data_IF_034241788159
#
_entry.id   IF_034241788159
#
_cell.length_a   1.000
_cell.length_b   1.000
_cell.length_c   1.000
_cell.angle_alpha   90.00
_cell.angle_beta   90.00
_cell.angle_gamma   90.00
#
_symmetry.space_group_name_H-M   'P 1'
#
loop_
_entity.id
_entity.type
_entity.pdbx_description
1 polymer ?
#
# COMPACT_ATOMS: atom_id res chain seq x y z
N UNK A 1 22.17 13.33 38.21
CA UNK A 1 22.47 12.76 37.05
C UNK A 1 21.62 13.18 35.71
N UNK A 2 22.10 13.79 34.72
CA UNK A 2 21.01 14.34 33.97
C UNK A 2 20.79 12.94 32.83
N UNK A 3 20.28 12.25 32.97
CA UNK A 3 20.26 11.18 31.20
C UNK A 3 19.92 11.97 30.52
N UNK A 4 21.19 12.35 29.22
CA UNK A 4 20.75 12.72 28.18
C UNK A 4 20.44 11.81 27.29
N UNK A 5 18.92 11.94 27.15
CA UNK A 5 18.21 10.55 26.51
C UNK A 5 18.58 11.69 24.74
N UNK A 6 19.34 10.52 24.24
CA UNK A 6 19.60 10.88 22.90
C UNK A 6 18.38 10.90 21.68
N UNK A 7 17.90 11.99 21.53
CA UNK A 7 16.38 12.33 20.84
C UNK A 7 16.93 11.96 19.35
N UNK A 8 16.10 10.93 18.95
CA UNK A 8 16.51 10.41 17.64
C UNK A 8 15.85 11.28 16.52
N UNK A 9 16.81 11.69 15.75
CA UNK A 9 16.90 12.74 14.77
C UNK A 9 16.40 12.49 13.05
N UNK A 10 16.65 10.91 13.07
CA UNK A 10 17.04 10.64 11.97
C UNK A 10 16.35 9.08 11.65
N UNK A 11 15.94 8.67 10.38
CA UNK A 11 15.09 7.23 10.75
C UNK A 11 15.40 6.56 8.95
N UNK A 12 16.36 5.26 8.71
CA UNK A 12 15.84 4.55 7.75
C UNK A 12 14.99 3.32 7.51
N UNK A 13 13.97 3.28 6.76
CA UNK A 13 13.02 2.26 6.75
C UNK A 13 12.57 1.97 5.31
N UNK A 14 12.29 0.89 5.68
CA UNK A 14 11.76 -0.23 4.41
C UNK A 14 10.70 0.14 3.90
N UNK A 15 10.04 0.79 2.95
CA UNK A 15 8.53 0.93 2.42
C UNK A 15 8.34 -0.57 1.19
N UNK A 16 7.53 -1.73 1.96
CA UNK A 16 7.47 -2.56 1.10
C UNK A 16 6.57 -2.80 -0.04
N UNK A 17 6.46 -3.81 -1.00
CA UNK A 17 5.62 -4.07 -2.11
C UNK A 17 4.74 -5.07 -1.53
N UNK A 18 3.85 -4.78 -2.49
CA UNK A 18 2.67 -5.75 -2.45
C UNK A 18 2.36 -6.53 -3.41
N UNK A 19 1.35 -7.76 -3.39
CA UNK A 19 0.86 -8.60 -4.25
C UNK A 19 -0.49 -9.22 -4.02
N UNK A 20 -1.52 -9.29 -4.61
CA UNK A 20 -3.07 -9.67 -4.55
C UNK A 20 -2.43 -11.31 -4.91
N UNK A 21 -2.95 -11.70 -3.63
CA UNK A 21 -3.19 -13.23 -3.98
C UNK A 21 -4.44 -13.45 -4.05
N UNK A 22 -5.27 -13.53 -5.39
CA UNK A 22 -6.40 -13.64 -5.98
C UNK A 22 -7.05 -12.64 -5.33
N UNK A 23 -8.03 -11.88 -6.71
CA UNK A 23 -8.09 -10.70 -6.76
C UNK A 23 -9.66 -10.62 -7.33
N UNK A 24 -10.91 -10.56 -6.31
CA UNK A 24 -12.14 -10.60 -7.28
C UNK A 24 -12.77 -9.05 -6.92
N UNK A 25 -13.09 -8.95 -7.74
CA UNK A 25 -14.13 -7.45 -8.06
C UNK A 25 -15.43 -7.69 -8.16
N UNK A 26 -16.29 -7.16 -7.35
CA UNK A 26 -17.74 -7.49 -6.80
C UNK A 26 -18.43 -6.31 -7.51
N UNK A 27 -19.39 -5.99 -6.91
CA UNK A 27 -20.30 -4.74 -8.03
C UNK A 27 -19.44 -3.41 -7.42
N UNK A 28 -20.00 -2.53 -8.63
CA UNK A 28 -19.87 -1.16 -8.44
C UNK A 28 -20.77 -0.06 -7.45
N UNK A 29 -19.78 0.43 -6.16
CA UNK A 29 -20.42 1.21 -4.95
C UNK A 29 -20.89 2.61 -5.82
N UNK A 30 -22.10 3.51 -4.89
CA UNK A 30 -22.52 4.77 -5.66
C UNK A 30 -21.33 5.85 -5.47
N UNK A 31 -20.45 5.41 -4.81
CA UNK A 31 -19.26 6.30 -4.82
C UNK A 31 -17.84 6.19 -5.94
N UNK A 32 -18.65 5.41 -6.77
CA UNK A 32 -17.44 5.26 -8.17
C UNK A 32 -16.79 3.93 -8.19
N UNK A 33 -16.81 3.24 -6.87
CA UNK A 33 -15.15 2.68 -6.51
C UNK A 33 -15.90 1.24 -6.98
N UNK A 34 -15.11 0.05 -6.80
CA UNK A 34 -15.65 -1.38 -6.61
C UNK A 34 -15.49 -1.87 -5.05
N UNK A 35 -16.29 -2.85 -4.84
CA UNK A 35 -15.93 -3.92 -3.72
C UNK A 35 -15.20 -4.90 -4.75
N UNK A 36 -14.17 -5.09 -3.16
CA UNK A 36 -13.23 -5.80 -3.68
C UNK A 36 -13.37 -7.49 -2.80
N UNK A 37 -12.21 -8.46 -3.15
CA UNK A 37 -12.07 -9.42 -2.09
C UNK A 37 -10.84 -10.16 -2.64
N UNK A 38 -10.09 -10.37 -1.89
CA UNK A 38 -8.39 -10.42 -1.96
C UNK A 38 -8.01 -10.90 -0.70
N UNK A 39 -6.85 -11.42 -1.14
CA UNK A 39 -5.62 -11.72 -0.04
C UNK A 39 -4.17 -10.75 -0.50
N UNK A 40 -3.99 -9.48 0.42
CA UNK A 40 -2.49 -8.67 0.19
C UNK A 40 -1.67 -9.46 1.25
N UNK A 41 -0.50 -9.69 0.02
CA UNK A 41 0.68 -10.27 0.62
C UNK A 41 1.66 -8.97 0.42
N UNK A 42 2.50 -8.98 1.70
CA UNK A 42 3.13 -7.97 1.76
C UNK A 42 5.04 -8.58 1.00
N UNK A 43 5.64 -7.69 0.27
CA UNK A 43 7.30 -8.42 -0.61
C UNK A 43 8.06 -7.99 0.28
N UNK A 44 9.54 -8.23 0.29
CA UNK A 44 10.87 -8.15 0.87
C UNK A 44 11.14 -6.86 -0.18
N UNK A 45 10.54 -6.73 -1.42
CA UNK A 45 11.08 -5.93 -2.08
C UNK A 45 10.30 -4.49 -1.79
N UNK A 46 11.49 -3.30 -2.26
CA UNK A 46 10.84 -2.40 -1.37
C UNK A 46 12.08 -1.14 -1.65
N UNK A 47 11.22 0.24 -1.63
CA UNK A 47 11.74 1.52 -1.63
C UNK A 47 12.46 1.46 -0.24
N UNK A 48 13.74 2.74 0.02
CA UNK A 48 14.15 2.89 0.76
C UNK A 48 13.71 4.63 1.35
N UNK A 49 12.88 4.73 2.50
CA UNK A 49 13.13 5.92 2.94
C UNK A 49 13.66 6.82 3.65
N UNK A 50 14.18 8.05 3.72
CA UNK A 50 15.36 8.57 4.77
C UNK A 50 13.85 9.57 5.45
N UNK A 51 14.29 9.73 6.60
CA UNK A 51 13.59 10.73 7.39
C UNK A 51 14.92 11.37 8.46
N UNK A 52 14.52 12.77 8.09
CA UNK A 52 14.58 13.72 9.38
C UNK A 52 14.54 14.66 9.95
N UNK A 53 14.39 14.98 11.16
CA UNK A 53 13.78 16.40 11.22
C UNK A 53 14.07 17.91 11.28
N UNK A 54 13.38 18.44 11.04
CA UNK A 54 13.52 19.86 10.88
C UNK A 54 12.68 20.46 11.34
N UNK A 55 13.62 21.87 11.38
CA UNK A 55 12.86 22.98 12.16
C UNK A 55 11.46 23.83 11.43
N UNK A 56 11.17 23.60 10.26
CA UNK A 56 10.16 23.57 9.68
C UNK A 56 9.62 23.15 8.16
N UNK A 57 8.80 23.02 7.98
CA UNK A 57 8.72 22.69 6.34
C UNK A 57 8.93 20.92 5.67
N UNK A 58 8.31 20.60 4.75
CA UNK A 58 8.70 19.04 4.04
C UNK A 58 9.44 19.42 2.90
N UNK A 59 11.14 18.82 3.21
CA UNK A 59 11.89 18.75 1.94
C UNK A 59 11.40 17.80 1.31
N UNK A 60 11.64 17.43 0.30
CA UNK A 60 11.06 16.08 -0.45
C UNK A 60 12.25 15.80 -1.76
N UNK A 61 12.68 15.02 -1.91
CA UNK A 61 13.78 14.20 -2.88
C UNK A 61 13.51 12.86 -3.05
N UNK A 62 13.93 12.69 -4.48
CA UNK A 62 13.69 10.76 -5.00
C UNK A 62 15.26 10.95 -5.93
N UNK A 63 15.48 9.72 -6.25
CA UNK A 63 16.48 9.10 -7.09
C UNK A 63 15.55 9.12 -8.91
N UNK A 64 14.41 9.71 -8.85
CA UNK A 64 13.73 9.41 -10.19
C UNK A 64 12.70 10.86 -10.38
N UNK A 65 12.85 11.22 -11.53
CA UNK A 65 12.75 12.59 -11.95
C UNK A 65 11.00 12.48 -11.87
N UNK A 66 10.56 11.57 -12.37
CA UNK A 66 9.24 11.64 -13.35
C UNK A 66 8.10 11.52 -11.35
N UNK A 67 8.62 11.64 -10.16
CA UNK A 67 7.49 11.96 -9.20
C UNK A 67 7.55 13.06 -9.14
N UNK A 68 6.70 13.48 -8.54
CA UNK A 68 6.42 15.12 -8.26
C UNK A 68 6.95 15.00 -6.26
N UNK A 69 7.38 16.44 -6.68
CA UNK A 69 8.06 16.98 -5.64
C UNK A 69 7.15 18.18 -5.03
N UNK A 70 6.14 18.09 -5.18
CA UNK A 70 5.10 18.78 -4.74
C UNK A 70 4.19 18.34 -3.71
N UNK A 71 2.99 19.16 -3.39
CA UNK A 71 1.84 18.76 -2.57
C UNK A 71 1.40 17.30 -3.27
N UNK A 72 1.32 17.54 -4.22
CA UNK A 72 0.90 16.03 -5.12
C UNK A 72 1.11 14.58 -4.69
N UNK A 73 2.14 14.94 -3.47
CA UNK A 73 3.07 13.76 -3.64
C UNK A 73 2.59 12.87 -2.48
N UNK A 74 1.89 11.58 -2.51
CA UNK A 74 1.58 10.97 -1.04
C UNK A 74 2.38 11.23 0.14
N UNK A 75 4.20 10.83 -0.27
CA UNK A 75 4.94 11.04 0.58
C UNK A 75 4.82 12.45 1.73
N UNK A 76 4.41 13.55 0.63
CA UNK A 76 4.04 15.18 1.59
C UNK A 76 3.08 15.30 1.97
N UNK A 77 2.14 14.52 1.16
CA UNK A 77 0.64 14.81 2.23
C UNK A 77 0.42 13.69 3.07
N UNK A 78 0.94 12.47 3.03
CA UNK A 78 1.50 11.68 4.35
C UNK A 78 1.89 12.64 5.42
N UNK A 79 2.91 13.35 5.40
CA UNK A 79 3.53 14.50 6.26
C UNK A 79 2.53 15.40 6.52
N UNK A 80 1.71 16.35 5.86
CA UNK A 80 1.00 17.22 6.10
C UNK A 80 -0.24 16.72 6.80
N UNK A 81 -1.12 15.52 6.46
CA UNK A 81 -2.02 15.36 7.44
C UNK A 81 -1.55 14.86 8.77
N UNK A 82 0.01 14.73 9.03
CA UNK A 82 0.20 14.26 10.15
C UNK A 82 0.63 15.74 11.08
N UNK A 83 0.75 17.03 10.42
CA UNK A 83 0.82 18.11 10.84
C UNK A 83 -0.16 18.45 11.58
N UNK A 84 -1.67 18.33 10.13
CA UNK A 84 -2.59 18.92 10.76
C UNK A 84 -3.62 17.81 12.04
N UNK A 85 -2.94 17.20 11.91
CA UNK A 85 -3.58 16.35 13.08
C UNK A 85 -2.62 16.19 14.31
N UNK A 86 -1.42 16.60 14.32
CA UNK A 86 -0.32 16.89 15.58
C UNK A 86 0.37 17.47 15.58
N UNK A 87 0.40 18.62 14.70
CA UNK A 87 1.48 19.90 14.92
C UNK A 87 2.70 19.91 14.98
N UNK A 88 3.01 18.92 13.54
CA UNK A 88 4.28 18.26 13.87
C UNK A 88 4.65 19.04 13.33
N UNK A 89 6.67 19.18 13.12
CA UNK A 89 7.87 20.62 12.77
C UNK A 89 7.79 20.11 11.22
N UNK A 90 8.95 20.37 11.12
CA UNK A 90 9.30 20.40 9.58
C UNK A 90 9.91 18.50 9.73
N UNK A 91 10.13 18.23 8.17
CA UNK A 91 11.07 16.97 8.25
C UNK A 91 11.62 16.84 6.69
N UNK A 92 12.78 16.22 6.43
CA UNK A 92 13.41 15.94 5.89
C UNK A 92 12.83 14.72 5.00
N UNK A 93 12.51 14.27 3.81
CA UNK A 93 12.18 12.90 2.90
C UNK A 93 13.21 12.82 2.16
N UNK A 94 13.79 11.84 1.96
CA UNK A 94 14.56 11.18 0.92
C UNK A 94 13.97 9.80 0.73
N UNK A 95 13.78 9.56 -0.84
CA UNK A 95 12.84 8.46 -1.38
C UNK A 95 14.10 7.51 -1.87
N UNK A 96 14.45 6.85 -1.87
CA UNK A 96 15.16 5.67 -2.90
C UNK A 96 14.25 4.57 -3.51
N UNK A 97 13.44 5.30 -4.57
CA UNK A 97 12.46 4.24 -5.52
C UNK A 97 12.90 3.02 -6.52
N UNK A 98 12.66 1.91 -5.68
CA UNK A 98 13.10 0.66 -6.67
C UNK A 98 11.03 0.36 -7.21
N UNK A 99 10.04 0.04 -6.64
CA UNK A 99 9.48 -0.44 -7.15
C UNK A 99 8.37 0.13 -8.29
N UNK A 100 8.34 -0.30 -9.54
CA UNK A 100 7.63 0.11 -10.55
C UNK A 100 6.58 1.03 -10.41
N UNK A 101 6.51 1.96 -10.74
CA UNK A 101 5.00 2.88 -10.63
C UNK A 101 3.89 2.46 -11.90
N UNK A 102 2.68 1.90 -11.67
CA UNK A 102 1.63 1.87 -12.50
C UNK A 102 1.91 0.59 -12.48
N UNK A 103 2.29 -0.59 -11.70
CA UNK A 103 2.66 -2.46 -11.91
C UNK A 103 1.73 -2.86 -10.59
N UNK A 104 0.42 -2.21 -10.25
CA UNK A 104 -0.24 -2.88 -8.80
C UNK A 104 0.20 -3.09 -7.75
N UNK A 105 1.72 -2.87 -8.00
CA UNK A 105 2.30 -3.02 -6.54
C UNK A 105 2.34 -2.42 -4.89
N UNK A 106 1.68 -1.32 -5.29
CA UNK A 106 1.33 -0.50 -3.87
C UNK A 106 2.25 0.54 -3.83
N UNK A 107 3.58 0.58 -4.36
CA UNK A 107 4.44 1.65 -4.11
C UNK A 107 4.15 2.59 -3.41
N UNK A 108 3.41 3.69 -4.02
CA UNK A 108 3.01 4.99 -3.58
C UNK A 108 2.49 4.81 -2.19
N UNK A 109 1.32 4.32 -2.12
CA UNK A 109 0.40 3.78 -1.25
C UNK A 109 1.31 3.15 0.43
N UNK A 110 2.46 2.30 -0.11
CA UNK A 110 3.29 1.76 1.49
C UNK A 110 4.39 3.00 1.49
N UNK A 111 5.04 4.28 0.85
CA UNK A 111 5.73 4.88 0.57
C UNK A 111 4.83 6.06 1.54
N UNK A 112 3.65 5.95 1.38
CA UNK A 112 2.57 7.50 1.99
C UNK A 112 2.56 6.53 3.84
N UNK A 113 2.38 5.12 3.70
CA UNK A 113 2.27 4.20 5.14
C UNK A 113 3.29 4.34 6.22
N UNK A 114 4.68 4.27 4.96
CA UNK A 114 5.66 4.42 5.84
C UNK A 114 6.41 5.53 6.23
N UNK A 115 5.70 6.90 5.40
CA UNK A 115 5.71 8.06 6.04
C UNK A 115 5.15 8.65 7.55
N UNK A 116 3.71 7.81 7.83
CA UNK A 116 2.97 7.73 8.65
C UNK A 116 3.35 7.14 10.10
N UNK A 117 3.73 5.92 9.55
CA UNK A 117 4.63 5.35 10.73
C UNK A 117 6.02 5.80 11.22
N UNK A 118 6.70 6.74 10.15
CA UNK A 118 8.05 6.63 10.28
C UNK A 118 8.05 8.02 11.08
N UNK A 119 6.95 9.17 10.97
CA UNK A 119 6.68 10.24 11.93
C UNK A 119 6.36 9.72 12.98
N UNK A 120 5.35 9.28 13.06
CA UNK A 120 4.92 8.81 14.65
C UNK A 120 6.05 8.26 15.25
N UNK A 121 7.38 7.15 14.68
CA UNK A 121 8.35 7.04 15.45
C UNK A 121 9.63 8.28 15.98
N UNK A 122 9.51 8.41 14.43
CA UNK A 122 10.32 9.79 14.62
C UNK A 122 10.26 10.96 15.78
N UNK A 123 8.89 11.19 15.88
CA UNK A 123 8.33 12.08 16.82
C UNK A 123 7.96 11.73 17.90
N UNK A 124 8.10 10.39 18.32
CA UNK A 124 7.29 10.05 19.49
C UNK A 124 6.13 9.76 19.68
N UNK A 125 5.35 9.49 18.71
CA UNK A 125 3.49 10.08 19.22
C UNK A 125 3.16 8.91 19.70
N UNK A 126 2.72 8.83 20.56
CA UNK A 126 1.42 7.76 21.00
C UNK A 126 -0.17 8.03 20.17
N UNK A 127 0.58 7.13 18.82
CA UNK A 127 -0.56 6.97 18.11
C UNK A 127 -0.42 5.30 17.66
N UNK A 128 -1.71 4.77 17.55
CA UNK A 128 -1.99 3.37 17.64
C UNK A 128 -2.00 3.08 16.21
N UNK A 129 -1.46 2.00 15.40
CA UNK A 129 -1.93 1.43 14.50
C UNK A 129 -3.15 1.86 13.83
N UNK A 130 -4.35 1.59 14.21
CA UNK A 130 -5.87 1.63 14.12
C UNK A 130 -6.17 3.25 13.88
N UNK A 131 -5.10 4.36 14.67
CA UNK A 131 -5.36 5.77 14.14
C UNK A 131 -4.77 6.14 12.75
N UNK A 132 -3.52 5.19 12.64
CA UNK A 132 -2.85 5.55 11.27
C UNK A 132 -3.29 5.28 10.00
N UNK A 133 -4.28 4.31 10.14
CA UNK A 133 -5.03 3.22 9.25
C UNK A 133 -6.35 4.44 9.20
N UNK A 134 -7.36 5.34 9.87
CA UNK A 134 -7.46 5.80 9.66
C UNK A 134 -7.18 6.95 9.11
N UNK A 135 -6.06 7.66 9.29
CA UNK A 135 -5.48 8.77 8.87
C UNK A 135 -5.28 8.40 7.47
N UNK A 136 -4.39 7.58 7.09
CA UNK A 136 -3.90 6.87 5.85
C UNK A 136 -4.97 6.29 4.92
N UNK A 137 -6.44 5.93 5.09
CA UNK A 137 -7.52 5.94 4.35
C UNK A 137 -7.95 7.18 3.04
N UNK A 138 -7.54 8.77 3.75
CA UNK A 138 -7.89 9.94 2.91
C UNK A 138 -6.42 9.95 1.92
N UNK A 139 -5.24 9.38 2.51
CA UNK A 139 -4.40 8.75 1.42
C UNK A 139 -4.50 8.12 0.22
N UNK A 140 -5.32 7.36 0.29
CA UNK A 140 -5.59 5.87 -0.78
C UNK A 140 -5.70 4.59 -0.33
N UNK A 141 -6.24 3.84 -0.82
CA UNK A 141 -6.81 3.03 -0.11
C UNK A 141 -6.51 2.02 0.42
N UNK A 142 -5.27 1.40 -0.41
CA UNK A 142 -4.37 0.47 -0.09
C UNK A 142 -2.92 1.31 1.22
N UNK A 143 -3.09 1.83 1.55
CA UNK A 143 -2.17 2.72 2.75
C UNK A 143 -2.91 2.05 3.89
N UNK A 144 -3.87 2.17 4.46
CA UNK A 144 -4.17 1.04 5.63
C UNK A 144 -3.37 -0.01 5.63
N UNK A 145 -3.66 -1.27 4.33
CA UNK A 145 -2.98 -2.18 4.46
C UNK A 145 -1.38 -2.41 5.15
N UNK A 146 -0.68 -1.39 4.29
CA UNK A 146 0.82 -1.04 4.71
C UNK A 146 1.07 -0.79 6.26
N UNK A 147 0.20 0.28 6.75
CA UNK A 147 0.56 -0.11 8.44
C UNK A 147 0.89 -1.27 9.35
N UNK A 148 -0.06 -2.07 8.76
CA UNK A 148 0.47 -3.23 9.38
C UNK A 148 1.09 -4.72 9.16
N UNK A 149 1.23 -4.41 7.33
CA UNK A 149 1.46 -5.09 6.32
C UNK A 149 1.37 -6.31 6.51
N UNK A 150 2.54 -7.56 6.22
CA UNK A 150 2.45 -8.96 6.24
C UNK A 150 1.18 -9.92 5.25
N UNK A 151 0.61 -10.33 5.74
CA UNK A 151 -0.73 -11.37 4.79
C UNK A 151 -2.18 -10.52 5.80
N UNK A 152 -2.45 -10.31 4.76
CA UNK A 152 -4.41 -10.06 5.15
C UNK A 152 -5.43 -10.24 4.18
N UNK A 153 -6.30 -10.45 4.54
CA UNK A 153 -7.93 -10.48 3.66
C UNK A 153 -8.07 -9.07 3.76
N UNK A 154 -8.55 -8.53 2.57
CA UNK A 154 -9.12 -7.47 1.88
C UNK A 154 -10.29 -7.13 1.24
N UNK A 155 -11.08 -6.91 2.15
CA UNK A 155 -12.44 -6.29 1.68
C UNK A 155 -13.26 -5.01 1.62
N UNK A 156 -13.89 -4.96 1.04
CA UNK A 156 -14.78 -3.58 0.83
C UNK A 156 -13.67 -2.76 -0.67
N UNK A 157 -13.06 -2.07 -0.24
CA UNK A 157 -12.35 -1.47 -1.26
C UNK A 157 -10.95 -1.52 -1.15
N UNK A 158 -10.56 -2.73 -0.39
CA UNK A 158 -9.41 -2.91 -0.04
C UNK A 158 -8.47 -2.15 1.56
N UNK A 159 -10.08 -1.69 2.41
CA UNK A 159 -9.79 -0.82 3.65
C UNK A 159 -10.34 -1.88 5.02
N UNK A 160 -11.09 -2.60 4.21
CA UNK A 160 -11.31 -3.50 5.50
C UNK A 160 -10.85 -4.98 5.91
N UNK A 161 -9.93 -4.60 6.67
CA UNK A 161 -8.52 -5.61 6.63
C UNK A 161 -8.77 -6.74 7.94
N UNK A 162 -8.01 -7.73 7.57
CA UNK A 162 -8.33 -8.96 8.38
C UNK A 162 -6.56 -10.02 8.58
N UNK A 163 -6.07 -9.91 9.42
CA UNK A 163 -4.59 -10.60 9.46
C UNK A 163 -4.95 -11.91 9.67
N UNK A 164 -4.10 -12.37 8.67
CA UNK A 164 -3.81 -14.07 8.67
C UNK A 164 -2.65 -14.56 8.52
N UNK A 165 -2.56 -15.55 9.45
CA UNK A 165 -1.34 -16.02 9.20
C UNK A 165 -1.43 -17.63 8.06
N UNK A 166 -0.60 -17.16 6.83
CA UNK A 166 -0.04 -18.32 5.87
C UNK A 166 0.81 -17.85 6.05
N UNK A 167 1.30 -19.50 5.42
CA UNK A 167 2.70 -19.87 6.18
C UNK A 167 3.16 -19.85 4.49
N UNK A 168 3.57 -19.42 3.35
CA UNK A 168 4.26 -19.41 2.43
C UNK A 168 5.82 -19.75 2.02
N UNK A 169 5.79 -20.69 2.12
CA UNK A 169 7.71 -20.61 1.96
C UNK A 169 7.91 -20.69 0.71
N UNK A 170 8.52 -19.87 0.08
CA UNK A 170 9.23 -19.61 -0.89
C UNK A 170 9.30 -18.20 -1.84
N UNK A 171 9.55 -18.38 -2.69
CA UNK A 171 9.74 -16.58 -3.64
C UNK A 171 8.51 -16.42 -4.71
N UNK A 172 8.50 -15.11 -4.60
CA UNK A 172 7.66 -14.87 -5.92
C UNK A 172 8.59 -14.30 -6.61
N UNK A 173 8.64 -14.58 -8.11
CA UNK A 173 8.99 -14.01 -9.31
C UNK A 173 8.27 -13.00 -9.47
N UNK A 174 8.73 -11.29 -9.70
CA UNK A 174 7.90 -10.56 -10.10
C UNK A 174 8.60 -10.30 -11.90
N UNK A 175 7.47 -9.93 -12.63
CA UNK A 175 7.76 -9.89 -14.48
C UNK A 175 7.04 -8.54 -14.05
N UNK A 176 7.86 -7.19 -14.42
CA UNK A 176 7.04 -6.32 -14.44
C UNK A 176 7.43 -5.68 -15.84
N UNK A 177 6.34 -5.78 -16.93
CA UNK A 177 6.47 -4.96 -18.67
C UNK A 177 6.65 -3.76 -17.97
N UNK A 178 7.48 -3.06 -19.03
CA UNK A 178 7.04 -1.87 -19.65
C UNK A 178 6.09 -1.39 -19.99
N UNK A 179 4.88 -1.43 -19.38
CA UNK A 179 3.44 -0.78 -19.04
C UNK A 179 3.13 -0.22 -18.09
N UNK A 180 2.59 1.05 -18.34
CA UNK A 180 1.56 1.38 -17.45
C UNK A 180 0.48 1.62 -17.11
N UNK A 181 -0.58 0.93 -16.76
CA UNK A 181 -2.01 0.47 -16.36
C UNK A 181 -2.51 1.52 -15.32
N UNK A 182 -3.31 2.67 -15.85
CA UNK A 182 -4.19 3.12 -14.64
C UNK A 182 -4.92 2.38 -13.90
N UNK A 183 -4.81 2.47 -12.51
CA UNK A 183 -5.80 1.57 -11.74
C UNK A 183 -7.36 2.36 -11.84
N UNK A 184 -7.75 3.42 -12.17
CA UNK A 184 -8.98 3.94 -12.47
C UNK A 184 -9.19 3.61 -13.82
N UNK A 185 -8.42 3.41 -15.04
CA UNK A 185 -8.89 2.41 -16.14
C UNK A 185 -9.39 1.40 -16.39
N UNK A 186 -8.28 0.72 -15.49
CA UNK A 186 -8.63 -0.59 -15.15
C UNK A 186 -10.19 -1.11 -14.59
N UNK A 187 -10.33 -0.53 -13.86
CA UNK A 187 -11.88 -0.73 -13.44
C UNK A 187 -12.91 0.12 -13.95
N UNK A 188 -12.19 0.83 -14.38
CA UNK A 188 -13.63 1.56 -15.59
C UNK A 188 -13.98 0.49 -16.17
N UNK A 189 -12.93 -0.20 -17.35
CA UNK A 189 -13.39 -1.25 -18.36
C UNK A 189 -14.10 -2.78 -17.69
N UNK A 190 -13.71 -2.69 -16.20
CA UNK A 190 -14.18 -3.69 -16.02
C UNK A 190 -16.18 -3.69 -15.52
N UNK A 191 -16.49 -2.75 -15.64
CA UNK A 191 -17.68 -2.18 -15.40
C UNK A 191 -18.65 -3.36 -16.59
N UNK A 192 -18.41 -3.39 -17.63
CA UNK A 192 -18.46 -4.23 -18.87
C UNK A 192 -19.04 -5.60 -18.51
N UNK A 193 -18.05 -6.34 -17.60
CA UNK A 193 -18.04 -7.52 -17.20
C UNK A 193 -18.64 -8.05 -16.12
N UNK A 194 -19.49 -7.53 -15.30
CA UNK A 194 -19.99 -8.11 -13.89
C UNK A 194 -21.24 -8.51 -13.68
N UNK A 195 -21.71 -9.36 -15.30
CA UNK A 195 -22.69 -10.23 -15.02
C UNK A 195 -22.10 -11.33 -14.24
N UNK A 196 -21.47 -11.80 -12.92
CA UNK A 196 -21.12 -13.17 -12.26
C UNK A 196 -22.07 -13.26 -11.18
N UNK A 197 -22.22 -14.62 -10.62
CA UNK A 197 -22.74 -14.88 -9.58
C UNK A 197 -21.68 -14.30 -8.44
N UNK A 198 -22.56 -13.61 -7.55
CA UNK A 198 -21.61 -13.48 -6.41
C UNK A 198 -21.12 -14.48 -5.26
N UNK A 199 -20.40 -15.21 -6.17
CA UNK A 199 -20.09 -16.46 -4.99
C UNK A 199 -18.88 -15.87 -4.66
N UNK A 200 -18.30 -15.70 -3.06
CA UNK A 200 -17.34 -15.60 -2.62
C UNK A 200 -16.01 -16.46 -2.37
N UNK A 201 -14.94 -16.48 -3.08
CA UNK A 201 -14.17 -16.80 -2.89
C UNK A 201 -13.71 -17.26 -1.58
N UNK A 202 -13.65 -18.55 -0.82
CA UNK A 202 -13.73 -18.64 0.78
C UNK A 202 -12.60 -18.94 1.16
N UNK A 203 -11.53 -17.56 0.96
CA UNK A 203 -10.16 -17.73 1.54
C UNK A 203 -9.61 -18.60 3.00
N UNK A 204 -10.80 -18.30 3.98
CA UNK A 204 -10.56 -19.18 4.86
C UNK A 204 -10.55 -20.65 5.32
N UNK A 205 -11.21 -21.04 4.05
CA UNK A 205 -11.11 -22.41 4.14
C UNK A 205 -9.50 -23.31 3.34
N UNK A 206 -8.57 -22.19 2.94
CA UNK A 206 -7.76 -22.48 2.10
C UNK A 206 -6.21 -22.05 3.20
N UNK A 207 -6.55 -21.45 3.98
CA UNK A 207 -5.58 -20.84 5.52
C UNK A 207 -4.63 -21.78 6.08
N UNK A 208 -5.39 -23.09 6.22
CA UNK A 208 -5.27 -23.94 7.17
C UNK A 208 -4.19 -25.41 5.92
N UNK A 209 -4.50 -24.77 5.11
CA UNK A 209 -3.88 -25.98 3.52
C UNK A 209 -2.47 -25.99 3.42
N UNK A 210 -1.30 -26.60 3.38
CA UNK A 210 0.10 -26.73 3.31
C UNK A 210 0.07 -26.30 1.39
N UNK A 211 -0.98 -26.10 0.70
CA UNK A 211 -1.05 -26.22 -0.96
C UNK A 211 -2.16 -25.36 -1.33
N UNK A 212 -1.79 -24.18 -1.67
CA UNK A 212 -2.76 -23.16 -2.09
C UNK A 212 -2.94 -23.75 -3.21
N UNK A 213 -4.12 -23.67 -3.46
CA UNK A 213 -4.69 -24.15 -5.22
C UNK A 213 -4.77 -22.79 -5.92
N UNK A 214 -4.49 -23.59 -7.44
CA UNK A 214 -4.01 -22.57 -8.08
C UNK A 214 -5.29 -21.37 -8.81
N UNK A 215 -6.32 -21.77 -8.23
CA UNK A 215 -7.98 -20.95 -8.38
C UNK A 215 -7.77 -20.15 -8.00
N UNK A 216 -7.29 -20.05 -6.52
CA UNK A 216 -7.09 -18.85 -5.99
C UNK A 216 -6.05 -17.69 -6.15
N UNK A 217 -5.00 -17.80 -7.63
CA UNK A 217 -4.38 -16.56 -7.66
C UNK A 217 -5.37 -16.30 -9.28
N UNK A 218 -6.54 -16.55 -9.45
CA UNK A 218 -6.92 -15.61 -10.40
C UNK A 218 -7.17 -14.64 -10.25
N UNK A 219 -6.87 -13.30 -10.86
CA UNK A 219 -6.84 -11.91 -10.74
C UNK A 219 -8.01 -11.04 -12.07
N UNK A 220 -8.92 -10.46 -11.52
CA UNK A 220 -10.25 -10.66 -12.05
C UNK A 220 -9.29 -9.78 -13.62
N UNK A 221 -8.27 -8.77 -13.16
CA UNK A 221 -7.90 -8.16 -13.97
C UNK A 221 -7.64 -8.42 -15.76
N UNK A 222 -7.08 -9.79 -15.37
CA UNK A 222 -6.91 -10.23 -16.24
C UNK A 222 -7.59 -11.35 -17.42
N UNK A 223 -9.20 -10.70 -17.00
CA UNK A 223 -10.63 -11.16 -17.85
C UNK A 223 -10.47 -9.80 -18.99
N UNK A 224 -10.21 -8.34 -18.80
CA UNK A 224 -9.92 -7.25 -19.70
C UNK A 224 -8.78 -7.73 -21.41
N UNK A 225 -9.42 -8.08 -21.99
CA UNK A 225 -8.41 -8.35 -23.11
C UNK A 225 -7.52 -7.75 -23.56
N UNK A 226 -7.52 -6.26 -23.15
CA UNK A 226 -6.17 -5.18 -23.60
C UNK A 226 -5.00 -6.05 -22.47
N UNK A 227 -5.69 -6.57 -21.38
CA UNK A 227 -4.81 -6.95 -20.54
C UNK A 227 -3.77 -8.33 -20.66
N UNK A 228 -4.69 -9.04 -20.90
CA UNK A 228 -4.59 -10.48 -21.97
C UNK A 228 -2.93 -10.69 -22.06
N UNK A 229 -2.31 -9.89 -22.29
CA UNK A 229 -0.44 -9.85 -22.43
C UNK A 229 0.45 -9.18 -21.43
N UNK A 230 -0.24 -8.95 -20.55
CA UNK A 230 0.41 -8.30 -20.05
C UNK A 230 0.61 -8.88 -18.34
N UNK A 231 0.05 -9.88 -18.40
CA UNK A 231 0.11 -11.35 -16.80
C UNK A 231 0.34 -12.35 -17.55
#
# INVERSE_FOLDING_TARGET
>A
MQHFVLKMSHLVLKSHAKVNIGLQIRNQRPDGYHNIHTIFQELDFHDTIRLEKRDSNCQFSSNVDWLAKDDSNLCVMAWQKMVDVFGLGGVSIELEKRIPAGGGLGGGSSNAATILKGLRKLYELDVSDDELETIGIDLGADVPFFIKGKTQIGDGIGEILKPIEIIINGYYLLVAPDLQIGTKWAYGEFKNILDRPNEIVNFSGFIRKEIIPFELFENDFGLIDELEYAY
#
